data_IF_299628614078
#
_entry.id   IF_299628614078
#
_cell.length_a   1.000
_cell.length_b   1.000
_cell.length_c   1.000
_cell.angle_alpha   90.00
_cell.angle_beta   90.00
_cell.angle_gamma   90.00
#
_symmetry.space_group_name_H-M   'P 1'
#
loop_
_entity.id
_entity.type
_entity.pdbx_description
1 polymer ?
#
# COMPACT_ATOMS: atom_id res chain seq x y z
N UNK A 1 -13.29 5.22 -13.24
CA UNK A 1 -11.96 5.39 -13.75
C UNK A 1 -10.57 4.98 -13.08
N UNK A 2 -9.52 4.09 -12.48
CA UNK A 2 -8.78 3.97 -12.12
C UNK A 2 -7.62 4.95 -12.02
N UNK A 3 -7.23 5.48 -10.68
CA UNK A 3 -5.85 5.96 -10.13
C UNK A 3 -4.79 5.61 -9.61
N UNK A 4 -3.97 6.25 -10.73
CA UNK A 4 -2.58 6.03 -10.16
C UNK A 4 -2.15 6.77 -9.30
N UNK A 5 -1.70 6.08 -8.05
CA UNK A 5 -0.95 7.01 -6.94
C UNK A 5 0.40 6.40 -6.47
N UNK A 6 0.93 7.00 -6.69
CA UNK A 6 2.38 7.14 -6.47
C UNK A 6 3.00 7.79 -5.54
N UNK A 7 3.74 7.01 -4.36
CA UNK A 7 4.64 7.61 -3.21
C UNK A 7 5.74 6.61 -2.77
N UNK A 8 6.71 6.79 -2.05
CA UNK A 8 8.50 6.52 -1.85
C UNK A 8 8.63 6.17 -1.19
N UNK A 9 9.84 5.05 -0.97
CA UNK A 9 10.61 4.88 0.37
C UNK A 9 11.51 5.48 0.13
N UNK A 10 11.90 6.41 0.94
CA UNK A 10 13.08 7.50 1.14
C UNK A 10 14.19 6.20 1.72
N UNK A 11 15.53 6.58 1.11
CA UNK A 11 16.80 5.96 1.24
C UNK A 11 17.14 6.18 2.85
N UNK A 12 17.05 4.94 3.19
CA UNK A 12 17.59 4.64 4.76
C UNK A 12 16.23 4.60 5.81
N UNK A 13 15.06 4.39 4.98
CA UNK A 13 13.78 4.18 5.61
C UNK A 13 13.04 2.80 5.67
N UNK A 14 12.29 2.55 6.19
CA UNK A 14 11.59 0.76 6.20
C UNK A 14 10.25 0.86 5.75
N UNK A 15 9.49 2.34 5.35
CA UNK A 15 7.98 2.83 5.27
C UNK A 15 7.91 3.95 4.63
N UNK A 16 7.23 3.69 3.46
CA UNK A 16 6.61 4.65 2.36
C UNK A 16 5.84 5.76 2.97
N UNK A 17 5.73 6.85 1.86
CA UNK A 17 4.57 7.69 2.14
C UNK A 17 3.49 7.23 2.30
N UNK A 18 1.98 7.70 2.97
CA UNK A 18 1.03 7.47 3.23
C UNK A 18 0.41 7.79 1.74
N UNK A 19 -0.77 7.30 1.24
CA UNK A 19 -1.61 7.12 -0.10
C UNK A 19 -2.78 6.94 0.38
N UNK A 20 -3.58 8.26 0.41
CA UNK A 20 -4.46 8.49 0.91
C UNK A 20 -6.12 8.36 -0.11
N UNK A 21 -6.81 7.52 0.19
CA UNK A 21 -7.82 7.19 -0.78
C UNK A 21 -9.40 7.79 0.08
N UNK A 22 -10.56 7.82 -0.76
CA UNK A 22 -12.07 8.23 0.07
C UNK A 22 -11.77 9.72 0.65
N UNK A 23 -11.33 10.43 -0.40
CA UNK A 23 -11.30 11.85 -0.11
C UNK A 23 -11.92 12.71 -0.65
N UNK A 24 -12.56 13.95 0.01
CA UNK A 24 -13.39 14.98 -0.84
C UNK A 24 -14.61 14.76 -1.66
N UNK A 25 -15.07 14.38 -2.55
CA UNK A 25 -16.00 13.34 -3.12
C UNK A 25 -15.87 12.39 -4.04
N UNK A 26 -14.76 12.06 -3.90
CA UNK A 26 -14.03 10.78 -4.83
C UNK A 26 -14.08 9.84 -3.83
N UNK A 27 -14.95 8.70 -4.07
CA UNK A 27 -14.82 7.51 -3.27
C UNK A 27 -13.73 6.33 -4.07
N UNK A 28 -12.51 6.02 -3.76
CA UNK A 28 -11.82 4.68 -3.79
C UNK A 28 -11.31 4.08 -3.39
N UNK A 29 -11.73 2.37 -3.57
CA UNK A 29 -11.40 1.13 -3.40
C UNK A 29 -9.66 0.98 -3.62
N UNK A 30 -9.09 0.57 -2.56
CA UNK A 30 -7.63 -0.18 -3.27
C UNK A 30 -8.12 -0.81 -4.44
N UNK A 31 -7.25 -0.57 -5.02
CA UNK A 31 -7.60 -2.11 -6.42
C UNK A 31 -5.80 -2.91 -6.09
N UNK A 32 -4.76 -2.43 -6.49
CA UNK A 32 -3.85 -2.99 -6.65
C UNK A 32 -2.46 -2.61 -6.45
N UNK A 33 -1.38 -3.12 -5.60
CA UNK A 33 -0.15 -2.76 -5.21
C UNK A 33 0.76 -2.60 -6.50
N UNK A 34 1.25 -1.71 -7.28
CA UNK A 34 2.29 -1.85 -8.17
C UNK A 34 3.76 -1.74 -8.01
N UNK A 35 4.60 -2.72 -8.15
CA UNK A 35 5.99 -2.92 -7.98
C UNK A 35 6.81 -2.81 -9.38
N UNK A 36 7.99 -2.39 -9.51
CA UNK A 36 8.69 -1.99 -10.86
C UNK A 36 9.63 -1.98 -9.86
N UNK A 37 11.13 -2.87 -10.23
CA UNK A 37 11.77 -2.02 -10.14
C UNK A 37 13.05 -2.71 -9.22
N UNK A 38 13.76 -2.66 -7.98
CA UNK A 38 14.57 -3.21 -7.15
C UNK A 38 14.76 -2.73 -5.76
N UNK A 39 14.21 -4.04 -5.15
CA UNK A 39 13.97 -3.32 -3.28
C UNK A 39 14.98 -3.96 -3.16
N UNK A 40 15.84 -3.59 -1.52
CA UNK A 40 16.01 -4.20 -0.62
C UNK A 40 15.28 -5.25 0.35
N UNK A 41 14.23 -5.13 0.50
CA UNK A 41 13.19 -5.86 1.33
C UNK A 41 12.80 -6.87 0.24
N UNK A 42 12.62 -8.21 0.67
CA UNK A 42 12.53 -9.07 0.00
C UNK A 42 10.92 -9.70 -0.13
N UNK A 43 9.47 -8.37 0.61
CA UNK A 43 8.33 -8.50 0.58
C UNK A 43 7.59 -6.89 1.91
N UNK A 44 7.29 -6.50 1.44
CA UNK A 44 6.08 -5.41 2.08
C UNK A 44 4.99 -5.81 2.97
N UNK A 45 4.68 -5.64 4.15
CA UNK A 45 3.64 -5.25 4.76
C UNK A 45 2.65 -4.24 4.43
N UNK A 46 1.45 -4.35 4.73
CA UNK A 46 0.44 -3.23 4.65
C UNK A 46 0.43 -2.61 5.81
N UNK A 47 0.26 -1.43 6.09
CA UNK A 47 -0.34 -0.60 7.20
C UNK A 47 -1.39 0.38 6.82
N UNK A 48 -2.18 0.13 7.27
CA UNK A 48 -3.07 1.73 7.59
C UNK A 48 -3.27 2.32 8.87
N UNK A 49 -3.98 3.39 8.57
CA UNK A 49 -3.78 4.73 9.26
C UNK A 49 -5.40 4.61 10.37
N UNK A 50 -5.53 4.34 11.61
CA UNK A 50 -6.96 4.25 11.87
C UNK A 50 -6.28 5.54 13.35
N UNK A 51 -7.07 6.84 13.25
CA UNK A 51 -7.08 7.94 14.30
C UNK A 51 -5.33 8.09 14.48
N UNK A 52 -4.82 8.49 13.17
CA UNK A 52 -3.10 8.97 13.86
C UNK A 52 -2.24 8.06 14.10
N UNK A 53 -3.02 6.62 14.39
CA UNK A 53 -1.97 5.43 14.43
C UNK A 53 -1.84 4.73 13.07
N UNK A 54 -0.38 4.18 12.99
CA UNK A 54 -0.32 3.31 11.49
C UNK A 54 -0.58 1.42 12.79
N UNK A 55 -1.47 1.55 11.61
CA UNK A 55 -1.50 -0.35 12.08
C UNK A 55 -1.08 -1.74 11.07
N UNK A 56 -0.52 -2.91 11.23
CA UNK A 56 -0.69 -3.95 10.40
C UNK A 56 -1.74 -4.25 9.95
N UNK A 57 -1.92 -4.39 8.81
CA UNK A 57 -3.25 -5.13 8.59
C UNK A 57 -3.32 -6.79 8.26
N UNK A 58 -4.38 -7.28 8.71
CA UNK A 58 -4.81 -9.07 8.78
C UNK A 58 -5.73 -9.06 7.96
N UNK A 59 -5.70 -10.38 7.40
CA UNK A 59 -6.85 -11.30 6.77
C UNK A 59 -7.82 -11.57 7.45
N UNK A 60 -8.72 -12.13 7.14
CA UNK A 60 -10.04 -12.57 7.35
C UNK A 60 -9.16 -13.79 8.44
N UNK A 61 -8.96 -14.43 7.97
CA UNK A 61 -7.96 -15.86 8.73
C UNK A 61 -6.72 -15.25 9.98
N UNK A 62 -6.49 -14.20 10.25
CA UNK A 62 -5.48 -13.48 11.12
C UNK A 62 -4.12 -13.28 10.98
N UNK A 63 -4.24 -13.70 9.40
CA UNK A 63 -2.18 -13.67 8.89
C UNK A 63 -2.24 -12.23 8.93
N UNK A 64 -1.09 -11.21 8.92
CA UNK A 64 -0.60 -10.00 8.23
C UNK A 64 -0.61 -10.21 6.85
N UNK A 65 -1.05 -9.25 6.45
CA UNK A 65 -1.44 -9.13 4.83
C UNK A 65 0.41 -8.36 4.48
N UNK A 66 0.95 -9.66 3.95
CA UNK A 66 2.09 -8.85 2.70
C UNK A 66 2.07 -9.56 1.40
N UNK A 67 3.33 -8.69 0.54
CA UNK A 67 2.93 -8.75 -1.12
C UNK A 67 4.66 -9.11 -0.82
N UNK A 68 4.50 -10.52 -1.61
CA UNK A 68 6.35 -10.22 -2.29
C UNK A 68 6.57 -9.71 -3.23
N UNK A 69 7.85 -9.28 -3.49
CA UNK A 69 8.46 -8.25 -4.13
C UNK A 69 8.93 -8.88 -5.45
N UNK A 70 7.88 -8.70 -6.31
CA UNK A 70 8.61 -8.89 -7.57
C UNK A 70 7.69 -7.72 -8.67
N UNK A 71 8.48 -7.95 -9.89
CA UNK A 71 7.81 -6.87 -10.56
C UNK A 71 6.18 -7.34 -11.09
N UNK A 72 5.35 -6.32 -10.71
CA UNK A 72 4.09 -6.66 -11.37
C UNK A 72 2.75 -5.69 -10.95
N UNK A 73 1.61 -6.12 -11.12
CA UNK A 73 0.47 -5.68 -10.75
C UNK A 73 0.14 -6.90 -9.07
N UNK A 74 -0.08 -6.82 -7.99
CA UNK A 74 -0.47 -7.35 -7.02
C UNK A 74 -1.66 -7.10 -6.32
N UNK A 75 -2.84 -7.70 -6.74
CA UNK A 75 -4.10 -7.33 -6.72
C UNK A 75 -4.17 -7.68 -4.83
N UNK A 76 -5.05 -6.60 -4.64
CA UNK A 76 -5.05 -6.41 -3.03
C UNK A 76 -6.80 -6.79 -2.64
N UNK A 77 -7.25 -8.06 -1.76
CA UNK A 77 -8.46 -7.97 -1.86
C UNK A 77 -9.42 -6.66 -1.00
N UNK A 78 -10.56 -6.57 -1.71
CA UNK A 78 -10.97 -5.44 -1.34
C UNK A 78 -11.75 -5.72 0.07
N UNK A 79 -11.95 -6.85 0.66
CA UNK A 79 -12.20 -7.19 2.28
C UNK A 79 -11.43 -7.09 2.80
N UNK A 80 -10.25 -7.16 2.90
CA UNK A 80 -8.79 -6.90 3.59
C UNK A 80 -8.71 -4.96 3.67
N UNK A 81 -8.93 -4.36 2.39
CA UNK A 81 -9.04 -3.27 2.67
C UNK A 81 -10.59 -2.05 3.29
N UNK A 82 -11.62 -2.85 3.15
CA UNK A 82 -12.65 -2.15 3.78
C UNK A 82 -12.48 -1.27 5.04
N UNK A 83 -13.20 -0.04 4.91
CA UNK A 83 -13.22 1.00 5.91
C UNK A 83 -11.52 1.50 6.13
N UNK A 84 -10.64 0.78 5.18
CA UNK A 84 -9.83 1.61 5.63
C UNK A 84 -9.34 2.72 4.20
N UNK A 85 -8.87 3.90 5.03
CA UNK A 85 -8.75 5.38 4.04
C UNK A 85 -7.11 5.63 3.73
N UNK A 86 -6.31 5.38 4.60
CA UNK A 86 -5.10 5.71 4.36
C UNK A 86 -3.81 3.91 4.17
N UNK A 87 -2.69 4.07 3.48
CA UNK A 87 -2.50 2.86 3.70
C UNK A 87 -1.00 3.28 3.66
N UNK A 88 -0.10 2.72 3.84
CA UNK A 88 1.81 2.72 3.47
C UNK A 88 2.22 1.39 3.25
N UNK A 89 3.61 1.05 2.81
CA UNK A 89 4.00 -0.27 2.96
C UNK A 89 5.48 0.16 4.17
N UNK A 90 5.62 -1.34 4.38
CA UNK A 90 6.15 -1.37 5.53
C UNK A 90 7.30 -2.47 5.21
N UNK A 91 8.40 -2.10 5.35
CA UNK A 91 9.43 -3.33 4.89
C UNK A 91 10.13 -3.66 6.12
N UNK A 92 10.77 -5.13 6.14
CA UNK A 92 11.45 -5.90 7.35
C UNK A 92 12.82 -4.72 7.71
N UNK A 93 13.30 -4.20 6.67
CA UNK A 93 14.45 -3.81 6.83
C UNK A 93 14.44 -2.28 6.02
N UNK A 94 15.28 -1.48 6.61
CA UNK A 94 15.34 0.30 5.74
C UNK A 94 16.04 -0.44 4.14
N UNK A 95 15.23 0.29 3.31
CA UNK A 95 16.17 0.34 1.91
C UNK A 95 17.15 1.04 2.11
N UNK A 96 17.95 0.54 0.87
CA UNK A 96 19.64 1.24 0.08
C UNK A 96 19.45 2.35 -0.27
N UNK A 97 18.57 2.75 -0.97
CA UNK A 97 18.22 3.66 -1.96
C UNK A 97 16.77 4.31 -1.74
N UNK A 98 16.16 5.82 -2.16
CA UNK A 98 15.15 5.85 -2.74
C UNK A 98 14.33 4.84 -3.82
N UNK A 99 13.07 4.06 -2.97
CA UNK A 99 12.21 3.53 -4.38
C UNK A 99 10.98 3.81 -4.29
N UNK A 100 10.03 3.56 -5.48
CA UNK A 100 9.37 3.94 -5.57
C UNK A 100 7.99 2.74 -5.86
N UNK A 101 6.71 3.82 -5.17
CA UNK A 101 5.63 1.98 -4.77
C UNK A 101 4.56 3.30 -5.79
N UNK A 102 3.72 2.05 -5.99
CA UNK A 102 2.56 2.59 -7.09
C UNK A 102 1.61 1.83 -6.35
N UNK A 103 0.51 2.40 -6.59
CA UNK A 103 -0.76 2.02 -5.91
C UNK A 103 -2.01 2.13 -7.06
N UNK A 104 -2.72 1.00 -7.59
CA UNK A 104 -3.88 1.55 -8.51
C UNK A 104 -4.92 1.09 -7.95
N UNK A 105 -5.84 2.52 -7.44
CA UNK A 105 -7.30 2.71 -7.17
C UNK A 105 -8.12 2.34 -8.15
N UNK A 106 -9.35 2.36 -7.48
CA UNK A 106 -10.66 1.64 -8.28
C UNK A 106 -11.44 2.92 -8.15
N UNK A 107 -12.24 3.67 -9.00
CA UNK A 107 -13.10 4.31 -8.55
C UNK A 107 -14.80 4.14 -8.48
N UNK A 108 -15.13 4.08 -7.05
CA UNK A 108 -16.18 3.06 -6.84
C UNK A 108 -17.49 4.49 -7.13
N UNK A 109 -16.98 5.84 -7.75
CA UNK A 109 -18.49 6.65 -7.80
C UNK A 109 -18.19 6.75 -8.88
N UNK A 110 -19.45 6.13 -9.87
CA UNK A 110 -19.67 6.40 -11.25
C UNK A 110 -19.62 7.84 -11.90
#
# INVERSE_FOLDING_TARGET
>A
MPKLEVTTIASGAATSGAVEFNRSNKAFEMGSLVLDGTYTNTSFDLQAEIDGTWFDIYDTYGTKFSVSVADGKHSLPADVFKDVNKVRVKGASNEGAERTVKFLLVDILD
#
